data_IF_347836447608
#
_entry.id   IF_347836447608
#
_cell.length_a   1.000
_cell.length_b   1.000
_cell.length_c   1.000
_cell.angle_alpha   90.00
_cell.angle_beta   90.00
_cell.angle_gamma   90.00
#
_symmetry.space_group_name_H-M   'P 1'
#
loop_
_entity.id
_entity.type
_entity.pdbx_description
1 polymer ?
#
# COMPACT_ATOMS: atom_id res chain seq x y z
N UNK A 1 3.48 -20.17 3.92
CA UNK A 1 3.52 -19.13 4.34
C UNK A 1 2.73 -18.28 5.27
N UNK A 2 2.11 -17.27 6.51
CA UNK A 2 1.58 -16.87 7.30
C UNK A 2 0.73 -16.32 6.80
N UNK A 3 -0.59 -16.18 7.10
CA UNK A 3 -1.55 -14.86 6.47
C UNK A 3 -1.67 -13.70 7.30
N UNK A 4 -1.42 -12.75 7.07
CA UNK A 4 -2.06 -11.64 7.20
C UNK A 4 -3.14 -10.79 7.23
N UNK A 5 -3.58 -10.56 8.12
CA UNK A 5 -5.27 -9.54 8.00
C UNK A 5 -5.20 -8.37 9.06
N UNK A 6 -5.92 -7.62 8.64
CA UNK A 6 -6.06 -6.40 9.20
C UNK A 6 -6.24 -6.54 10.72
N UNK A 7 -6.69 -7.42 11.22
CA UNK A 7 -7.38 -7.23 12.41
C UNK A 7 -5.53 -8.00 13.41
N UNK A 8 -5.14 -8.83 12.96
CA UNK A 8 -3.78 -8.69 12.88
C UNK A 8 -2.64 -7.53 13.24
N UNK A 9 -2.97 -6.38 12.23
CA UNK A 9 -2.50 -5.05 12.75
C UNK A 9 -2.50 -4.59 13.77
N UNK A 10 -4.01 -4.52 14.31
CA UNK A 10 -4.61 -3.93 15.43
C UNK A 10 -3.81 -3.68 16.74
N UNK A 11 -2.79 -5.31 17.18
CA UNK A 11 -1.88 -5.16 18.41
C UNK A 11 -0.81 -4.10 18.01
N UNK A 12 0.16 -4.17 16.97
CA UNK A 12 1.40 -3.51 16.43
C UNK A 12 0.74 -2.25 16.24
N UNK A 13 -0.24 -1.70 15.94
CA UNK A 13 -0.17 -0.02 15.99
C UNK A 13 0.08 0.56 17.12
N UNK A 14 -0.69 -0.27 18.97
CA UNK A 14 0.64 0.61 19.47
C UNK A 14 1.33 1.11 20.00
N UNK A 15 2.64 0.38 18.95
CA UNK A 15 3.73 0.25 18.96
C UNK A 15 4.21 1.56 17.93
N UNK A 16 3.81 1.21 17.25
CA UNK A 16 3.98 2.40 15.46
C UNK A 16 3.50 3.84 15.72
N UNK A 17 4.73 4.86 15.55
CA UNK A 17 3.90 6.20 15.10
C UNK A 17 3.54 6.16 13.65
N UNK A 18 3.92 5.44 12.55
CA UNK A 18 3.76 5.69 11.35
C UNK A 18 3.44 3.99 10.93
N UNK A 19 2.46 4.17 9.74
CA UNK A 19 2.12 3.30 9.04
C UNK A 19 2.16 2.96 7.75
N UNK A 20 3.11 2.28 6.99
CA UNK A 20 3.47 2.56 5.52
C UNK A 20 2.62 1.25 4.96
N UNK A 21 1.58 1.84 4.07
CA UNK A 21 1.11 0.42 3.16
C UNK A 21 1.64 0.43 1.84
N UNK A 22 2.35 -0.61 1.82
CA UNK A 22 3.31 -0.97 0.51
C UNK A 22 2.46 -2.50 -0.36
N UNK A 23 2.57 -2.43 -1.53
CA UNK A 23 2.66 -1.05 -2.48
C UNK A 23 1.67 -0.40 -3.77
N UNK A 24 1.41 0.74 -4.09
CA UNK A 24 1.32 1.26 -5.47
C UNK A 24 2.63 1.22 -6.31
N UNK A 25 2.13 1.12 -7.83
CA UNK A 25 3.00 1.47 -8.63
C UNK A 25 2.77 2.75 -9.33
N UNK A 26 3.27 3.27 -10.64
CA UNK A 26 3.57 4.09 -11.25
C UNK A 26 3.24 3.26 -12.71
N UNK A 27 1.91 3.67 -13.82
CA UNK A 27 1.92 3.37 -14.78
C UNK A 27 2.58 3.85 -16.03
N UNK A 28 3.36 2.97 -17.03
CA UNK A 28 4.88 3.24 -17.20
C UNK A 28 4.55 4.70 -18.77
N UNK A 29 2.80 4.75 -19.41
CA UNK A 29 2.57 5.38 -20.25
C UNK A 29 2.10 6.55 -19.73
N UNK A 30 0.77 6.46 -18.51
CA UNK A 30 0.10 7.95 -18.27
C UNK A 30 1.03 8.38 -16.89
N UNK A 31 2.16 7.49 -16.70
CA UNK A 31 2.77 8.30 -15.28
C UNK A 31 1.93 8.49 -13.77
N UNK A 32 0.66 8.29 -13.99
CA UNK A 32 -0.22 8.22 -13.29
C UNK A 32 0.21 7.15 -11.60
N UNK A 33 -0.22 7.15 -10.70
CA UNK A 33 -0.46 6.36 -9.35
C UNK A 33 -1.61 5.06 -9.54
N UNK A 34 -0.73 3.77 -9.77
CA UNK A 34 -1.68 2.75 -9.82
C UNK A 34 -1.85 1.67 -8.97
N UNK A 35 -2.72 1.06 -8.28
CA UNK A 35 -2.57 -0.27 -7.54
C UNK A 35 -1.97 -1.46 -8.13
N UNK A 36 -0.92 -2.20 -7.55
CA UNK A 36 -0.34 -3.17 -8.11
C UNK A 36 -1.51 -4.43 -7.97
N UNK A 37 -2.44 -4.56 -7.12
CA UNK A 37 -3.74 -5.35 -6.56
C UNK A 37 -4.96 -4.85 -6.40
N UNK A 38 -5.39 -4.51 -7.69
CA UNK A 38 -6.71 -3.88 -7.35
C UNK A 38 -7.60 -4.67 -7.04
N UNK A 39 -7.99 -5.83 -7.12
CA UNK A 39 -8.96 -6.57 -6.56
C UNK A 39 -8.32 -7.01 -4.70
N UNK A 40 -7.21 -6.44 -3.77
CA UNK A 40 -7.05 -6.05 -2.84
C UNK A 40 -7.16 -4.46 -2.07
N UNK A 41 -6.75 -4.14 -3.40
CA UNK A 41 -6.23 -2.41 -2.65
C UNK A 41 -7.69 -1.49 -2.66
N UNK A 42 -8.40 -1.49 -4.35
CA UNK A 42 -9.39 -0.70 -4.32
C UNK A 42 -10.81 -1.38 -4.04
N UNK A 43 -11.52 -2.08 -4.17
CA UNK A 43 -12.54 -2.65 -3.70
C UNK A 43 -13.19 -4.20 -4.69
N UNK A 44 -12.74 -3.98 -5.57
CA UNK A 44 -13.23 -5.41 -6.23
C UNK A 44 -13.07 -6.76 -5.29
N UNK A 45 -12.43 -6.49 -4.14
CA UNK A 45 -12.75 -7.77 -3.34
C UNK A 45 -12.21 -6.80 -1.66
N UNK A 46 -10.97 -7.00 -1.24
CA UNK A 46 -11.10 -6.30 0.29
C UNK A 46 -10.67 -4.82 0.59
N UNK A 47 -10.27 -4.39 -0.33
CA UNK A 47 -10.33 -2.55 -0.32
C UNK A 47 -9.67 -2.32 0.70
N UNK A 48 -8.30 -2.86 0.83
CA UNK A 48 -7.13 -2.66 1.90
C UNK A 48 -6.56 -0.95 1.91
N UNK A 49 -6.92 -0.26 1.23
CA UNK A 49 -6.75 1.31 0.83
C UNK A 49 -7.73 1.91 2.02
N UNK A 50 -8.40 1.38 1.62
CA UNK A 50 -9.66 1.99 2.81
C UNK A 50 -9.66 1.43 4.31
N UNK A 51 -9.64 0.44 4.16
CA UNK A 51 -9.60 -0.72 5.32
C UNK A 51 -8.46 -0.11 6.58
N UNK A 52 -7.48 0.28 6.26
CA UNK A 52 -5.96 0.60 6.76
C UNK A 52 -6.02 1.75 7.14
N UNK A 53 -6.70 2.75 6.42
CA UNK A 53 -6.76 3.94 6.55
C UNK A 53 -7.60 4.26 7.33
N UNK A 54 -8.90 3.78 8.02
CA UNK A 54 -9.50 3.68 8.62
C UNK A 54 -9.35 3.23 10.33
N UNK A 55 -7.94 2.96 10.28
CA UNK A 55 -7.70 2.33 11.88
C UNK A 55 -7.20 3.88 12.66
N UNK A 56 -7.39 5.03 11.97
CA UNK A 56 -7.18 6.22 12.41
C UNK A 56 -7.82 6.48 13.34
N UNK A 57 -9.36 5.59 13.63
CA UNK A 57 -10.16 6.59 14.50
C UNK A 57 -9.91 5.61 15.38
N UNK A 58 -9.47 4.20 15.62
CA UNK A 58 -8.62 3.76 17.01
C UNK A 58 -7.59 3.83 17.21
N UNK A 59 -6.50 4.55 16.34
CA UNK A 59 -5.56 5.13 16.60
C UNK A 59 -5.12 6.30 16.03
N UNK A 60 -5.73 7.81 16.67
CA UNK A 60 -5.92 8.56 15.47
C UNK A 60 -4.46 9.51 16.07
N UNK A 61 -3.55 9.51 16.34
CA UNK A 61 -1.94 9.70 16.30
C UNK A 61 -1.17 8.90 15.57
N UNK A 62 -1.73 8.23 15.19
CA UNK A 62 -1.02 7.08 13.33
C UNK A 62 -1.05 7.93 12.32
N UNK A 63 0.56 7.89 11.61
CA UNK A 63 0.28 8.51 10.44
C UNK A 63 0.52 7.40 9.45
N UNK A 64 -0.07 7.28 8.56
CA UNK A 64 -0.78 6.49 7.10
C UNK A 64 -0.16 6.51 5.95
N UNK A 65 0.51 6.22 5.03
CA UNK A 65 1.23 6.50 3.99
C UNK A 65 0.87 5.71 3.25
N UNK A 66 0.86 5.83 1.67
CA UNK A 66 0.64 4.52 1.07
C UNK A 66 2.61 4.80 0.23
N UNK A 67 3.20 3.43 0.30
CA UNK A 67 4.89 3.85 -0.50
C UNK A 67 4.31 3.08 -1.96
N UNK A 68 5.39 3.83 -2.79
CA UNK A 68 4.93 4.09 -4.16
C UNK A 68 6.50 3.16 -4.40
N UNK A 69 6.53 1.78 -5.36
CA UNK A 69 7.51 1.15 -5.86
C UNK A 69 7.73 0.02 -4.66
N UNK A 70 9.02 0.18 -4.14
CA UNK A 70 8.75 -0.68 -2.77
C UNK A 70 9.90 -2.84 -2.81
N UNK A 71 10.49 -2.52 -4.60
CA UNK A 71 10.76 -3.67 -4.96
C UNK A 71 9.68 -4.23 -5.67
N UNK A 72 8.30 -4.11 -5.43
CA UNK A 72 7.27 -4.39 -5.58
C UNK A 72 6.38 -4.04 -6.84
N UNK A 73 6.98 -2.83 -6.98
CA UNK A 73 7.01 -2.69 -8.88
C UNK A 73 8.30 -2.83 -9.68
N UNK A 74 8.46 -4.09 -10.12
CA UNK A 74 9.20 -4.45 -10.99
C UNK A 74 8.83 -4.08 -12.15
N UNK A 75 10.07 -3.78 -13.39
CA UNK A 75 9.42 -3.88 -14.78
C UNK A 75 10.33 -4.87 -15.41
N UNK A 76 11.66 -5.22 -14.80
CA UNK A 76 13.38 -6.14 -15.83
C UNK A 76 13.31 -4.28 -16.15
N UNK A 77 14.03 -3.13 -15.35
CA UNK A 77 14.70 -3.52 -13.99
C UNK A 77 15.79 -2.25 -13.40
N UNK A 78 15.38 -1.23 -14.51
CA UNK A 78 15.19 0.44 -14.00
C UNK A 78 15.13 1.47 -14.62
N UNK A 79 14.26 1.05 -15.81
CA UNK A 79 14.21 1.89 -16.90
C UNK A 79 12.98 2.19 -17.55
N UNK A 80 11.97 1.99 -16.93
CA UNK A 80 10.42 1.91 -17.27
C UNK A 80 9.52 3.36 -17.47
N UNK A 81 10.94 4.31 -16.85
CA UNK A 81 10.61 5.50 -16.26
C UNK A 81 11.72 6.33 -17.10
N UNK A 82 12.55 5.90 -17.68
CA UNK A 82 13.85 6.69 -17.71
C UNK A 82 14.13 6.34 -19.43
N UNK A 83 12.61 6.20 -20.27
CA UNK A 83 12.79 6.29 -22.08
C UNK A 83 12.38 7.72 -22.21
N UNK A 84 14.04 8.33 -22.89
CA UNK A 84 14.27 9.27 -23.67
C UNK A 84 13.90 9.34 -25.10
#
# INVERSE_FOLDING_TARGET
AGKFQIEDLRPALGFCTHLIYGFAGIDSTSFETIPLHPELDTGAGYGFYKLVTQMKRSFPDVKIYLSIGGNADPYEETHKYLTL
#
